data_IF_508539443378
#
_entry.id   IF_508539443378
#
_cell.length_a   1.000
_cell.length_b   1.000
_cell.length_c   1.000
_cell.angle_alpha   90.00
_cell.angle_beta   90.00
_cell.angle_gamma   90.00
#
_symmetry.space_group_name_H-M   'P 1'
#
loop_
_entity.id
_entity.type
_entity.pdbx_description
1 polymer ?
#
# COMPACT_ATOMS: atom_id res chain seq x y z
N UNK A 1 -43.29 22.08 9.40
CA UNK A 1 -41.87 22.18 9.77
C UNK A 1 -41.05 21.09 9.94
N UNK A 2 -40.36 20.34 8.18
CA UNK A 2 -40.27 19.07 8.35
C UNK A 2 -39.13 18.71 7.99
N UNK A 3 -37.80 18.72 8.76
CA UNK A 3 -37.01 18.27 8.17
C UNK A 3 -36.64 16.66 8.64
N UNK A 4 -36.51 15.65 7.82
CA UNK A 4 -36.11 14.32 8.05
C UNK A 4 -34.77 14.21 7.41
N UNK A 5 -34.04 14.71 7.52
CA UNK A 5 -32.44 14.77 7.25
C UNK A 5 -31.50 13.39 7.80
N UNK A 6 -31.80 12.06 7.44
CA UNK A 6 -31.83 10.97 7.54
C UNK A 6 -29.95 10.85 7.34
N UNK A 7 -29.08 10.74 8.01
CA UNK A 7 -28.14 10.09 8.01
C UNK A 7 -28.15 9.33 6.96
N UNK A 8 -26.85 9.10 5.29
CA UNK A 8 -26.00 8.37 6.21
C UNK A 8 -25.13 8.71 5.40
N UNK A 9 -23.50 9.79 5.74
CA UNK A 9 -22.44 9.90 5.39
C UNK A 9 -20.98 9.26 5.74
N UNK A 10 -21.14 7.96 6.63
CA UNK A 10 -20.73 6.50 6.55
C UNK A 10 -20.46 6.79 5.06
N UNK A 11 -19.34 6.91 4.83
CA UNK A 11 -18.91 6.21 3.26
C UNK A 11 -18.20 4.82 3.74
N UNK A 12 -19.26 4.24 2.80
CA UNK A 12 -18.51 2.51 2.89
C UNK A 12 -17.41 2.35 2.02
N UNK A 13 -16.34 3.29 1.92
CA UNK A 13 -15.19 3.08 1.36
C UNK A 13 -14.30 2.85 2.29
N UNK A 14 -14.75 2.68 3.91
CA UNK A 14 -13.61 1.40 4.37
C UNK A 14 -12.66 0.78 3.62
N UNK A 15 -11.96 1.29 2.48
CA UNK A 15 -10.90 0.75 2.15
C UNK A 15 -9.49 1.22 2.82
N UNK A 16 -9.80 0.86 4.12
CA UNK A 16 -9.13 0.15 5.21
C UNK A 16 -8.02 -1.18 5.20
N UNK A 17 -8.83 -1.44 3.91
CA UNK A 17 -8.66 -3.37 3.52
C UNK A 17 -7.38 -3.46 2.74
N UNK A 18 -6.56 -2.75 1.90
CA UNK A 18 -5.30 -2.53 1.16
C UNK A 18 -4.49 -1.34 0.83
N UNK A 19 -2.60 -2.09 0.75
CA UNK A 19 -2.65 -0.80 0.73
C UNK A 19 -2.75 0.58 -0.83
N UNK A 20 -3.04 1.99 -0.28
CA UNK A 20 -3.84 2.42 -0.54
C UNK A 20 -3.02 3.04 -1.51
N UNK A 21 -1.98 2.82 -1.97
CA UNK A 21 -0.70 3.26 -2.77
C UNK A 21 -0.18 1.80 -3.86
N UNK A 22 -0.61 0.95 -3.54
CA UNK A 22 -0.39 -0.38 -4.32
C UNK A 22 -0.41 0.03 -6.28
N UNK A 23 -1.52 0.97 -6.65
CA UNK A 23 -1.63 0.95 -8.00
C UNK A 23 -0.47 1.96 -8.26
N UNK A 24 0.44 2.70 -7.73
CA UNK A 24 1.07 3.56 -7.92
C UNK A 24 2.94 3.17 -7.71
N UNK A 25 2.70 1.97 -7.09
CA UNK A 25 3.94 1.87 -5.86
C UNK A 25 5.12 1.49 -7.40
N UNK A 26 6.09 1.87 -6.96
CA UNK A 26 7.62 1.38 -7.73
C UNK A 26 8.03 0.52 -7.47
N UNK A 27 7.45 -0.79 -6.76
CA UNK A 27 7.82 -2.07 -6.86
C UNK A 27 7.45 -2.68 -7.78
N UNK A 28 6.42 -2.67 -8.71
CA UNK A 28 5.81 -3.39 -9.73
C UNK A 28 6.91 -3.50 -10.72
N UNK A 29 7.65 -2.48 -11.61
CA UNK A 29 8.14 -2.57 -12.90
C UNK A 29 9.51 -3.84 -12.37
N UNK A 30 10.05 -3.39 -10.72
CA UNK A 30 11.62 -4.38 -10.72
C UNK A 30 11.41 -5.67 -10.88
N UNK A 31 10.22 -6.35 -9.94
CA UNK A 31 10.13 -8.11 -10.24
C UNK A 31 10.17 -8.38 -12.01
N UNK A 32 11.03 -8.68 -12.48
CA UNK A 32 10.83 -9.87 -13.68
C UNK A 32 10.52 -11.36 -13.05
N UNK A 33 10.43 -11.32 -12.21
CA UNK A 33 9.93 -12.79 -10.98
C UNK A 33 8.48 -12.70 -10.47
N UNK A 34 7.25 -12.94 -11.36
CA UNK A 34 5.95 -12.68 -10.85
C UNK A 34 5.51 -12.99 -9.95
N UNK A 35 6.55 -14.46 -9.09
CA UNK A 35 6.36 -15.16 -8.00
C UNK A 35 6.84 -14.41 -6.68
N UNK A 36 7.58 -13.41 -6.88
CA UNK A 36 8.57 -12.80 -5.88
C UNK A 36 7.78 -11.16 -5.87
N UNK A 37 7.25 -11.23 -6.67
CA UNK A 37 6.19 -9.88 -6.38
C UNK A 37 4.79 -10.12 -6.26
N UNK A 38 4.30 -10.99 -6.19
CA UNK A 38 3.08 -11.83 -5.11
C UNK A 38 3.19 -12.28 -3.90
N UNK A 39 4.51 -12.60 -3.21
CA UNK A 39 4.87 -12.77 -1.90
C UNK A 39 4.57 -11.37 -1.50
N UNK A 40 5.37 -10.46 -2.23
CA UNK A 40 5.56 -8.70 -1.50
C UNK A 40 3.91 -8.48 -1.48
N UNK A 41 3.18 -8.57 -2.43
CA UNK A 41 1.53 -8.37 -2.68
C UNK A 41 0.96 -8.79 -1.35
N UNK A 42 0.62 -10.06 -1.09
CA UNK A 42 0.35 -10.35 -0.05
C UNK A 42 0.82 -10.30 1.16
N UNK A 43 1.98 -10.13 1.29
CA UNK A 43 2.39 -9.94 2.74
C UNK A 43 1.99 -8.91 3.56
N UNK A 44 2.02 -7.59 2.82
CA UNK A 44 2.21 -6.04 2.75
C UNK A 44 1.05 -5.19 2.02
N UNK A 45 0.46 -5.57 0.97
CA UNK A 45 -0.33 -4.93 0.19
C UNK A 45 -1.81 -5.53 0.13
N UNK A 46 -1.79 -6.26 0.31
CA UNK A 46 -3.38 -6.92 0.12
C UNK A 46 -3.89 -7.39 1.71
N UNK A 47 -2.82 -6.99 2.94
CA UNK A 47 -3.35 -6.93 4.29
C UNK A 47 -3.93 -5.40 5.11
N UNK A 48 -5.14 -5.07 5.65
CA UNK A 48 -5.40 -3.88 5.71
C UNK A 48 -4.54 -3.14 7.02
N UNK A 49 -3.79 -3.88 7.48
CA UNK A 49 -2.66 -3.04 8.08
C UNK A 49 -1.21 -3.26 7.99
N UNK A 50 -0.83 -4.49 7.30
CA UNK A 50 0.54 -4.64 7.39
C UNK A 50 1.05 -3.80 6.13
N UNK A 51 0.56 -2.74 5.35
CA UNK A 51 1.09 -1.61 4.21
C UNK A 51 1.58 -0.48 5.45
N UNK A 52 1.69 -0.49 6.45
CA UNK A 52 2.10 0.55 7.47
C UNK A 52 3.10 0.08 8.35
N UNK A 53 3.55 -1.06 8.00
CA UNK A 53 4.94 -1.97 8.00
C UNK A 53 5.69 -1.67 6.78
N UNK A 54 5.20 -1.89 5.53
CA UNK A 54 5.77 -1.52 4.66
C UNK A 54 7.03 -0.37 4.37
N UNK A 55 8.39 -0.91 4.21
CA UNK A 55 9.33 0.49 3.74
C UNK A 55 9.10 1.72 2.74
N UNK A 56 8.78 0.88 2.10
CA UNK A 56 8.44 1.71 0.31
C UNK A 56 7.08 2.21 1.33
N UNK A 57 6.33 2.11 1.45
CA UNK A 57 4.55 2.14 1.81
C UNK A 57 4.95 3.89 2.72
N UNK A 58 5.76 3.68 3.46
CA UNK A 58 6.04 4.29 4.77
C UNK A 58 7.30 5.71 4.31
N UNK A 59 7.80 5.51 3.36
CA UNK A 59 8.48 6.72 2.44
C UNK A 59 7.97 7.42 1.46
N UNK A 60 7.02 6.82 0.80
CA UNK A 60 6.30 7.02 -0.37
C UNK A 60 5.00 8.06 0.33
N UNK A 61 4.69 8.00 1.76
CA UNK A 61 3.96 8.14 2.36
C UNK A 61 4.29 9.49 3.50
N UNK A 62 5.57 9.36 3.24
CA UNK A 62 6.05 10.89 3.89
C UNK A 62 6.36 11.81 2.82
N UNK A 63 6.76 11.28 1.14
CA UNK A 63 6.86 12.18 0.03
C UNK A 63 8.36 11.84 -0.29
N UNK A 64 9.11 10.87 0.33
CA UNK A 64 10.42 10.58 0.30
C UNK A 64 10.70 9.81 -1.08
N UNK A 65 11.73 9.81 -1.55
CA UNK A 65 12.46 9.25 -2.76
C UNK A 65 11.93 7.55 -2.19
N UNK A 66 11.56 7.08 -3.18
CA UNK A 66 11.70 5.60 -3.05
C UNK A 66 12.69 4.38 -3.90
N UNK A 67 14.01 4.53 -3.03
CA UNK A 67 14.91 3.58 -3.78
C UNK A 67 14.15 2.32 -4.62
N UNK A 68 14.89 2.31 -5.92
CA UNK A 68 14.02 0.97 -6.65
C UNK A 68 15.00 -0.50 -6.04
N UNK A 69 15.82 -0.53 -4.88
CA UNK A 69 16.72 -1.53 -4.59
C UNK A 69 15.75 -2.10 -3.11
N UNK A 70 15.06 -0.66 -2.54
CA UNK A 70 14.11 -1.04 -1.15
C UNK A 70 13.02 -2.06 -0.94
N UNK A 71 13.27 -3.26 -0.70
CA UNK A 71 12.68 -4.12 -0.57
C UNK A 71 11.18 -3.58 0.06
N UNK A 72 9.73 -4.06 0.56
CA UNK A 72 8.42 -3.60 1.36
C UNK A 72 9.26 -4.27 2.53
N UNK A 73 10.27 -5.16 3.59
CA UNK A 73 10.60 -5.55 4.50
C UNK A 73 12.09 -4.49 5.41
N UNK A 74 12.16 -3.42 4.06
CA UNK A 74 13.88 -2.68 4.83
C UNK A 74 14.81 -3.05 4.18
N UNK A 75 14.74 -4.76 3.55
CA UNK A 75 15.89 -4.73 3.24
C UNK A 75 16.43 -4.11 2.02
N UNK A 76 17.36 -4.40 1.51
CA UNK A 76 18.10 -3.96 -0.52
C UNK A 76 18.55 -4.82 -1.14
N UNK A 77 18.08 -5.24 -2.47
CA UNK A 77 18.36 -6.29 -3.27
C UNK A 77 19.86 -5.44 -3.52
N UNK A 78 20.79 -6.69 -2.94
CA UNK A 78 22.16 -6.15 -3.08
C UNK A 78 22.92 -6.11 -4.89
N UNK A 79 23.60 -5.36 -4.72
CA UNK A 79 24.13 -5.01 -5.86
C UNK A 79 24.95 -5.81 -6.32
#
# INVERSE_FOLDING_TARGET
MSDPTSDPTSDPTSDGERCPKVSKCPLYPRFSLKGALQIWQDRYCNSPTQHQRCERYIRSNAGEAVPPTLLPNGEHLGT
#
